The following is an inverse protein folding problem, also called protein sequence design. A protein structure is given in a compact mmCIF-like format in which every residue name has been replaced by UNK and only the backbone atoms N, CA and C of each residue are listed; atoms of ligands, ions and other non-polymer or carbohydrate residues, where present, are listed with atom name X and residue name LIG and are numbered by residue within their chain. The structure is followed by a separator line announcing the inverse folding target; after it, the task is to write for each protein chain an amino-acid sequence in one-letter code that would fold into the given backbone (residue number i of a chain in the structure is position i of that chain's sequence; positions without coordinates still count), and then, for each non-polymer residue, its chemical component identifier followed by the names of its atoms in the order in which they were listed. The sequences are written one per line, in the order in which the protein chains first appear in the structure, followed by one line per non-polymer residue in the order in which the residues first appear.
data_IF_779357792905
#
_entry.id   IF_779357792905
#
_cell.length_a   1.000
_cell.length_b   1.000
_cell.length_c   1.000
_cell.angle_alpha   90.00
_cell.angle_beta   90.00
_cell.angle_gamma   90.00
#
_symmetry.space_group_name_H-M   'P 1'
#
loop_
_entity.id
_entity.type
_entity.pdbx_description
1 polymer ?
#
# COMPACT_ATOMS: atom_id res chain seq x y z
N UNK A 1 20.49 -11.39 12.24
CA UNK A 1 20.04 -10.84 10.91
C UNK A 1 19.67 -9.14 10.82
N UNK A 2 20.36 -8.55 9.94
CA UNK A 2 19.95 -7.66 9.62
C UNK A 2 19.09 -7.11 8.19
N UNK A 3 18.19 -6.11 8.60
CA UNK A 3 17.11 -5.65 7.22
C UNK A 3 17.39 -5.17 6.76
N UNK A 4 17.29 -5.36 5.36
CA UNK A 4 17.25 -4.25 4.07
C UNK A 4 16.11 -3.45 4.42
N UNK A 5 15.61 -2.12 3.95
CA UNK A 5 14.89 -1.20 3.28
C UNK A 5 14.47 -2.40 2.05
N UNK A 6 13.14 -2.96 2.57
CA UNK A 6 12.27 -3.81 1.45
C UNK A 6 12.09 -3.16 0.63
N UNK A 7 11.84 -1.78 -0.41
CA UNK A 7 11.35 -1.24 -0.74
C UNK A 7 12.31 -0.18 -1.52
N UNK A 8 13.54 -0.40 -1.68
CA UNK A 8 14.67 0.28 -1.54
C UNK A 8 15.06 1.90 -0.82
N UNK A 9 16.18 1.30 -0.03
CA UNK A 9 16.83 2.47 1.21
C UNK A 9 16.57 3.91 0.14
N UNK A 10 16.46 4.85 0.96
CA UNK A 10 15.91 6.19 0.47
C UNK A 10 17.22 6.91 1.25
N UNK A 11 17.82 8.06 0.18
CA UNK A 11 18.51 9.28 0.75
C UNK A 11 17.63 10.05 0.60
N UNK A 12 17.72 11.23 1.27
CA UNK A 12 16.99 11.98 1.44
C UNK A 12 17.39 13.58 1.48
N UNK A 13 16.67 14.66 1.43
CA UNK A 13 16.89 15.77 1.95
C UNK A 13 16.41 16.59 2.99
N UNK A 14 16.40 17.83 3.19
CA UNK A 14 16.14 18.82 4.35
C UNK A 14 14.31 18.90 4.64
N UNK A 15 13.51 18.32 3.62
CA UNK A 15 12.33 18.70 3.92
C UNK A 15 11.69 17.01 3.75
N UNK A 16 12.49 16.07 4.23
CA UNK A 16 12.11 14.40 4.24
C UNK A 16 12.18 14.05 5.85
N UNK A 17 11.59 13.31 5.96
CA UNK A 17 11.72 12.50 7.24
C UNK A 17 13.29 11.71 7.55
N UNK A 18 13.77 12.18 8.92
CA UNK A 18 15.36 11.55 9.22
C UNK A 18 15.31 10.27 10.44
N UNK A 19 14.92 9.52 10.37
CA UNK A 19 14.88 9.18 11.60
C UNK A 19 16.24 8.77 12.38
N UNK A 20 16.08 9.36 14.01
CA UNK A 20 17.28 9.19 14.68
C UNK A 20 17.51 7.81 15.16
N UNK A 21 16.17 6.55 15.14
CA UNK A 21 16.42 5.12 16.17
C UNK A 21 16.65 4.53 14.71
N UNK A 22 17.85 3.76 14.96
CA UNK A 22 18.13 2.88 13.77
C UNK A 22 17.12 1.61 13.33
N UNK A 23 16.29 1.28 13.92
CA UNK A 23 15.25 0.16 14.08
C UNK A 23 14.28 0.57 12.80
N UNK A 24 14.32 2.00 12.60
CA UNK A 24 13.19 2.50 11.50
C UNK A 24 13.79 2.91 10.29
N UNK A 25 12.96 2.83 9.46
CA UNK A 25 13.24 2.40 7.70
C UNK A 25 12.38 2.65 7.24
N UNK A 26 12.20 2.96 5.87
CA UNK A 26 11.13 2.34 4.97
C UNK A 26 10.10 1.67 5.21
N UNK A 27 9.03 1.43 5.36
CA UNK A 27 8.21 0.42 5.94
C UNK A 27 7.39 0.36 4.77
N UNK A 28 7.79 1.10 4.05
CA UNK A 28 6.61 1.37 1.99
C UNK A 28 5.69 2.75 2.80
N UNK A 29 5.31 3.34 3.89
CA UNK A 29 4.30 3.95 3.72
C UNK A 29 4.88 5.29 2.92
N UNK A 30 3.89 6.17 2.79
CA UNK A 30 3.85 7.67 2.13
C UNK A 30 4.69 8.25 2.28
N UNK A 31 4.87 8.51 3.66
CA UNK A 31 5.91 9.22 3.99
C UNK A 31 7.34 8.03 4.21
N UNK A 32 8.15 8.49 2.84
CA UNK A 32 9.42 7.45 2.46
C UNK A 32 10.26 8.03 3.73
N UNK A 33 10.66 7.86 5.23
CA UNK A 33 11.81 8.07 5.18
C UNK A 33 13.46 8.24 4.85
N UNK A 34 14.11 9.13 4.99
CA UNK A 34 15.74 8.38 4.47
C UNK A 34 16.24 7.34 5.64
N UNK A 35 16.99 6.69 5.00
CA UNK A 35 17.79 5.93 5.48
C UNK A 35 18.87 6.28 5.85
N UNK A 36 18.98 5.94 7.93
CA UNK A 36 20.14 6.53 8.62
C UNK A 36 21.01 5.49 9.15
N UNK A 37 21.19 4.27 7.93
CA UNK A 37 22.00 3.36 8.17
C UNK A 37 22.91 2.91 6.65
N UNK A 38 23.63 4.18 6.29
CA UNK A 38 24.24 4.52 5.37
C UNK A 38 25.80 3.99 5.01
N UNK A 39 26.25 3.21 4.53
CA UNK A 39 27.71 2.74 4.29
C UNK A 39 28.17 3.10 2.72
N UNK A 40 29.38 3.60 2.57
CA UNK A 40 30.17 3.57 1.21
C UNK A 40 30.49 2.56 0.54
N UNK A 41 29.89 2.74 -0.35
CA UNK A 41 30.58 1.18 -1.58
C UNK A 41 31.87 1.66 -1.68
N UNK A 42 32.55 2.44 -1.86
CA UNK A 42 34.52 2.34 -1.82
C UNK A 42 35.06 2.03 -0.81
N UNK A 43 35.01 3.26 0.40
CA UNK A 43 35.47 2.91 1.42
C UNK A 43 34.79 2.08 3.10
N UNK A 44 33.48 1.61 2.70
CA UNK A 44 33.17 0.81 3.73
C UNK A 44 32.48 1.46 5.00
N UNK A 45 33.25 2.75 5.63
CA UNK A 45 32.91 3.42 6.18
C UNK A 45 31.28 3.81 6.53
N UNK A 46 31.12 3.71 7.82
CA UNK A 46 29.06 4.61 8.25
C UNK A 46 29.14 6.02 7.17
N UNK A 47 28.26 6.19 6.60
CA UNK A 47 28.35 8.16 6.10
C UNK A 47 27.34 8.59 7.21
N UNK A 48 28.26 9.81 7.58
CA UNK A 48 27.48 10.43 8.79
C UNK A 48 26.65 12.12 7.90
N UNK A 49 25.34 12.26 8.14
CA UNK A 49 24.65 12.88 7.88
C UNK A 49 24.88 14.24 8.84
N UNK A 50 24.65 15.53 8.18
CA UNK A 50 24.39 17.18 8.49
C UNK A 50 23.05 16.96 9.00
N UNK A 51 22.87 18.09 9.76
CA UNK A 51 21.67 18.95 10.13
C UNK A 51 21.06 19.39 8.78
N UNK A 52 19.14 19.56 8.71
CA UNK A 52 19.03 20.24 7.50
C UNK A 52 19.51 21.51 7.56
N UNK A 53 19.45 21.74 6.68
CA UNK A 53 20.42 23.42 6.04
C UNK A 53 21.79 23.23 5.31
N UNK A 54 22.36 22.10 6.28
CA UNK A 54 24.47 21.86 5.91
C UNK A 54 24.36 21.22 4.36
N UNK A 55 25.36 22.45 4.00
CA UNK A 55 25.73 22.38 2.44
C UNK A 55 27.18 22.45 2.24
N UNK A 56 27.56 22.35 0.83
CA UNK A 56 29.15 22.54 0.73
C UNK A 56 28.71 23.94 0.00
N UNK A 57 29.56 24.84 0.22
CA UNK A 57 29.69 26.06 -0.39
C UNK A 57 30.22 26.64 -1.73
N UNK A 58 29.69 26.44 -2.78
CA UNK A 58 29.62 26.69 -4.08
C UNK A 58 31.04 27.07 -4.41
N UNK A 59 31.17 25.75 -5.41
CA UNK A 59 32.86 25.68 -5.71
C UNK A 59 34.19 25.04 -4.67
N UNK A 60 33.45 24.79 -3.18
CA UNK A 60 34.56 24.13 -2.32
C UNK A 60 33.96 22.85 -2.30
N UNK A 61 35.59 22.45 -1.80
CA UNK A 61 35.54 21.18 -1.79
C UNK A 61 36.14 20.72 -0.56
N UNK A 62 35.77 19.62 0.46
CA UNK A 62 36.81 19.26 1.34
C UNK A 62 38.26 18.86 1.09
N UNK A 63 39.36 19.04 1.16
CA UNK A 63 40.82 19.11 0.77
C UNK A 63 41.30 17.72 2.22
N UNK A 64 40.83 17.30 2.90
CA UNK A 64 40.56 15.86 3.95
C UNK A 64 39.39 15.55 3.95
N UNK A 65 38.82 14.86 3.62
CA UNK A 65 37.39 14.12 4.23
C UNK A 65 37.65 13.76 5.18
N UNK A 66 38.68 12.26 5.71
CA UNK A 66 38.81 12.41 7.15
C UNK A 66 38.93 12.90 8.20
N UNK A 67 39.38 14.15 8.00
CA UNK A 67 38.89 15.27 8.92
C UNK A 67 37.83 15.87 9.01
N UNK A 68 37.25 16.10 8.32
CA UNK A 68 35.45 16.39 7.98
C UNK A 68 35.08 15.39 8.85
N UNK A 69 35.02 14.16 8.23
CA UNK A 69 34.61 12.85 8.63
C UNK A 69 34.72 12.76 10.37
N UNK A 70 35.52 13.17 11.23
CA UNK A 70 36.34 13.15 12.31
C UNK A 70 35.34 14.32 13.07
N UNK A 71 35.34 15.27 12.33
CA UNK A 71 35.01 16.64 13.01
C UNK A 71 33.45 16.72 13.50
N UNK A 72 32.87 16.46 14.58
CA UNK A 72 31.29 16.72 14.89
C UNK A 72 31.17 17.66 14.77
N UNK A 73 31.14 18.66 15.00
CA UNK A 73 30.00 20.12 14.52
C UNK A 73 30.70 20.43 12.93
N UNK A 74 29.98 19.96 11.85
CA UNK A 74 29.97 20.29 10.25
C UNK A 74 29.79 22.03 10.28
N UNK A 75 28.83 22.24 10.85
CA UNK A 75 28.55 23.79 10.68
C UNK A 75 29.66 24.75 10.95
N UNK A 76 30.84 24.12 12.10
CA UNK A 76 31.62 24.94 11.73
C UNK A 76 32.84 24.99 11.10
N UNK A 77 32.74 24.22 10.05
CA UNK A 77 33.58 24.13 9.20
C UNK A 77 33.45 25.12 8.23
N UNK A 78 35.11 25.53 7.73
CA UNK A 78 34.94 26.94 6.70
C UNK A 78 34.04 26.84 5.65
N UNK A 79 33.82 25.70 4.89
CA UNK A 79 33.30 25.02 3.80
C UNK A 79 32.02 24.87 3.45
N UNK A 80 31.47 24.52 4.76
CA UNK A 80 30.00 24.05 5.09
C UNK A 80 29.17 25.39 5.28
N UNK A 81 28.09 25.98 4.77
CA UNK A 81 26.88 26.94 5.31
C UNK A 81 25.58 25.69 5.31
N UNK A 82 25.32 26.74 5.99
CA UNK A 82 23.58 26.22 6.83
C UNK A 82 22.40 26.81 5.93
N UNK A 83 22.62 27.97 5.10
CA UNK A 83 22.04 28.91 4.10
C UNK A 83 21.32 27.98 3.42
N UNK A 84 21.27 26.76 3.17
CA UNK A 84 20.43 25.87 1.45
C UNK A 84 19.46 25.47 2.60
N UNK A 85 18.38 26.29 2.62
CA UNK A 85 16.99 25.31 2.87
C UNK A 85 16.37 23.94 2.11
N UNK A 86 16.26 22.53 3.08
CA UNK A 86 15.61 21.83 2.21
C UNK A 86 17.05 20.58 1.76
N UNK A 87 18.24 21.57 1.79
CA UNK A 87 19.39 20.62 1.34
C UNK A 87 19.83 19.63 2.77
N UNK A 88 20.67 18.76 2.54
CA UNK A 88 21.11 17.38 3.77
C UNK A 88 22.56 17.20 3.43
N UNK A 89 23.57 17.38 3.68
CA UNK A 89 24.88 16.82 3.85
C UNK A 89 25.06 15.65 4.24
N UNK A 90 25.91 14.95 3.05
CA UNK A 90 26.51 13.73 4.31
C UNK A 90 27.96 13.22 3.56
N UNK A 91 28.43 12.59 4.03
CA UNK A 91 29.86 12.53 4.05
C UNK A 91 30.35 11.07 4.66
N UNK A 92 30.88 9.95 3.75
CA UNK A 92 32.24 8.96 4.42
C UNK A 92 33.69 9.87 4.69
N UNK A 93 34.10 8.82 4.12
CA UNK A 93 36.22 8.83 4.82
C UNK A 93 36.93 9.53 3.33
N UNK A 94 35.58 9.10 1.73
CA UNK A 94 36.01 9.46 0.95
C UNK A 94 35.18 10.04 -0.32
N UNK A 95 34.44 10.57 0.52
CA UNK A 95 33.07 10.76 -0.66
C UNK A 95 32.24 11.92 0.04
N UNK A 96 31.34 13.16 -0.43
CA UNK A 96 30.24 13.95 -0.30
C UNK A 96 29.32 14.08 -1.00
N UNK A 97 28.15 13.67 -0.46
CA UNK A 97 27.10 14.57 -1.32
C UNK A 97 25.80 15.20 -0.39
N UNK A 98 24.93 15.62 -1.29
CA UNK A 98 24.38 17.14 -0.69
C UNK A 98 22.74 16.29 -2.03
N UNK A 99 21.99 16.40 -0.99
CA UNK A 99 20.40 15.85 -1.18
C UNK A 99 19.54 17.12 -1.06
N UNK A 100 19.19 17.18 -1.79
CA UNK A 100 17.48 18.60 -2.08
C UNK A 100 16.62 17.91 -2.02
N UNK A 101 16.08 16.91 -3.00
CA UNK A 101 15.03 15.83 -2.58
C UNK A 101 15.09 14.62 -2.02
N UNK A 102 14.87 13.30 -3.04
CA UNK A 102 15.53 12.22 -2.48
C UNK A 102 15.57 11.33 -3.31
N UNK A 103 16.54 10.33 -3.75
CA UNK A 103 16.87 9.21 -4.25
C UNK A 103 16.78 7.64 -3.56
N UNK A 104 16.07 6.87 -4.41
CA UNK A 104 16.50 5.24 -4.20
C UNK A 104 18.71 4.73 -4.42
N UNK A 105 18.79 4.29 -3.14
CA UNK A 105 19.90 4.17 -3.27
C UNK A 105 20.11 2.51 -3.90
N UNK A 106 19.18 1.71 -4.16
CA UNK A 106 19.07 0.46 -4.76
C UNK A 106 18.20 1.03 -6.07
N UNK A 107 18.77 1.26 -7.42
CA UNK A 107 17.89 1.63 -8.74
C UNK A 107 18.62 1.01 -9.40
N UNK A 108 18.05 0.05 -10.55
CA UNK A 108 18.68 -0.28 -11.87
C UNK A 108 19.25 0.39 -12.40
N UNK A 109 19.33 1.86 -12.17
CA UNK A 109 20.76 2.68 -13.18
C UNK A 109 20.00 2.83 -14.57
N UNK A 110 19.00 2.04 -14.84
CA UNK A 110 17.74 2.46 -16.37
C UNK A 110 17.58 3.69 -17.17
N UNK A 111 17.42 4.65 -15.94
CA UNK A 111 17.02 5.88 -16.43
C UNK A 111 18.29 6.86 -16.58
N UNK A 112 18.83 7.63 -17.69
CA UNK A 112 19.91 8.57 -17.37
C UNK A 112 19.67 9.59 -17.02
N UNK A 113 18.59 9.93 -15.93
CA UNK A 113 19.06 11.02 -15.14
C UNK A 113 19.49 10.81 -13.66
N UNK A 114 19.29 9.24 -13.10
CA UNK A 114 19.71 8.51 -12.19
C UNK A 114 21.06 8.95 -11.24
N UNK A 115 21.25 9.57 -10.22
CA UNK A 115 22.92 9.82 -9.89
C UNK A 115 23.42 8.28 -9.87
N UNK A 116 24.57 8.12 -9.86
CA UNK A 116 25.48 7.39 -9.29
C UNK A 116 25.91 7.45 -7.91
N UNK A 117 25.03 6.78 -7.13
CA UNK A 117 25.02 7.40 -5.11
C UNK A 117 25.76 6.39 -5.23
N UNK A 118 26.94 6.64 -3.74
CA UNK A 118 27.90 6.16 -3.57
C UNK A 118 27.92 5.60 -2.42
N UNK A 119 26.72 5.35 -2.19
CA UNK A 119 26.44 4.70 -0.98
C UNK A 119 25.42 3.66 -0.95
N UNK A 120 24.85 2.96 0.26
CA UNK A 120 23.98 1.48 -0.01
C UNK A 120 23.46 1.19 1.21
N UNK A 121 22.51 0.70 1.88
CA UNK A 121 21.77 0.34 3.11
C UNK A 121 22.81 -0.28 3.48
N UNK A 122 23.38 -0.24 4.93
CA UNK A 122 24.04 -1.20 6.08
C UNK A 122 23.07 -2.18 6.34
N UNK A 123 21.63 -2.33 6.48
CA UNK A 123 20.51 -2.93 6.65
C UNK A 123 20.86 -2.17 8.56
N UNK A 124 19.40 -2.20 9.32
CA UNK A 124 18.66 -2.18 9.93
C UNK A 124 18.76 -3.25 11.38
N UNK A 125 19.11 -2.76 12.36
CA UNK A 125 19.00 -4.01 13.69
C UNK A 125 17.45 -4.24 13.88
N UNK A 126 17.20 -5.41 14.15
CA UNK A 126 16.07 -5.67 15.51
C UNK A 126 16.12 -5.22 16.54
N UNK A 127 14.81 -4.07 16.67
CA UNK A 127 14.29 -3.66 18.28
C UNK A 127 14.46 -4.62 19.39
N UNK A 128 15.27 -4.44 20.60
CA UNK A 128 15.15 -5.91 21.44
C UNK A 128 14.16 -5.28 22.23
N UNK A 129 13.34 -6.58 23.08
CA UNK A 129 12.12 -6.18 24.23
C UNK A 129 12.81 -6.11 25.73
N UNK A 130 12.62 -5.50 26.71
CA UNK A 130 11.78 -4.28 26.47
C UNK A 130 12.36 -3.15 25.78
N UNK A 131 11.50 -2.45 25.24
CA UNK A 131 11.56 -1.14 24.10
C UNK A 131 10.79 -0.10 24.87
N UNK A 132 11.76 0.86 24.85
CA UNK A 132 10.68 2.38 24.97
C UNK A 132 10.88 3.21 24.30
N UNK A 133 9.74 3.92 23.82
CA UNK A 133 9.29 4.65 22.96
C UNK A 133 8.37 5.87 23.37
N UNK A 134 9.10 6.86 23.57
CA UNK A 134 8.93 7.84 24.89
C UNK A 134 8.29 7.10 26.08
N UNK A 135 7.03 7.51 26.23
CA UNK A 135 6.48 7.26 27.40
C UNK A 135 6.29 6.22 27.56
N UNK A 136 6.19 4.96 26.53
CA UNK A 136 5.51 3.71 26.01
C UNK A 136 6.64 2.65 26.34
N UNK A 137 6.40 1.68 27.31
CA UNK A 137 7.35 -0.07 27.25
C UNK A 137 6.48 -0.50 26.35
N UNK A 138 7.39 -1.44 26.08
CA UNK A 138 6.52 -2.28 25.14
C UNK A 138 7.62 -3.70 25.50
N UNK A 139 6.78 -4.68 26.06
CA UNK A 139 7.64 -5.82 27.05
C UNK A 139 6.66 -6.95 26.33
N UNK A 140 6.92 -8.11 26.48
CA UNK A 140 6.94 -8.95 25.82
C UNK A 140 5.52 -9.36 26.63
N UNK A 141 5.18 -9.22 27.65
CA UNK A 141 3.97 -9.60 29.11
C UNK A 141 3.06 -8.20 28.57
N UNK A 142 3.45 -6.57 27.49
CA UNK A 142 2.22 -5.97 27.27
C UNK A 142 1.00 -6.53 27.61
N UNK A 143 0.07 -5.66 27.97
CA UNK A 143 -0.92 -5.54 27.95
C UNK A 143 -1.87 -5.14 26.44
N UNK A 144 -2.19 -5.63 25.15
CA UNK A 144 -2.00 -5.37 24.00
C UNK A 144 -3.34 -4.18 23.60
N UNK A 145 -3.74 -5.10 24.63
CA UNK A 145 -5.53 -4.61 24.64
C UNK A 145 -5.29 -2.90 24.94
N UNK A 146 -5.04 -3.02 26.07
CA UNK A 146 -4.80 -1.46 26.91
C UNK A 146 -4.04 -0.41 26.07
N UNK A 147 -2.57 -1.43 25.14
CA UNK A 147 -1.72 -0.46 24.52
C UNK A 147 -2.66 0.09 23.62
N UNK A 148 -3.33 -0.83 23.01
CA UNK A 148 -4.22 -0.30 21.23
C UNK A 148 -5.01 0.76 21.72
N UNK A 149 -6.34 0.23 23.00
CA UNK A 149 -6.90 1.45 23.44
C UNK A 149 -6.66 2.55 23.75
N UNK A 150 -5.01 2.60 24.18
CA UNK A 150 -4.56 4.09 24.74
C UNK A 150 -4.08 4.61 23.36
N UNK A 151 -3.57 4.28 22.29
CA UNK A 151 -3.16 5.12 20.87
C UNK A 151 -4.28 5.33 20.34
N UNK A 152 -5.62 4.43 20.44
CA UNK A 152 -6.57 4.97 19.68
C UNK A 152 -7.12 6.43 20.39
N UNK A 153 -7.17 6.19 21.70
CA UNK A 153 -7.43 7.20 22.37
C UNK A 153 -6.29 8.62 22.35
N UNK A 154 -5.70 8.10 21.17
CA UNK A 154 -4.48 9.51 21.03
C UNK A 154 -3.11 9.41 21.73
N UNK A 155 -2.65 8.40 22.42
CA UNK A 155 -1.60 8.20 22.75
C UNK A 155 -0.63 7.96 21.92
N UNK A 156 0.00 8.68 21.25
CA UNK A 156 1.42 8.81 20.38
C UNK A 156 2.17 9.31 21.03
N UNK A 157 3.25 8.16 21.59
CA UNK A 157 3.88 9.17 22.22
C UNK A 157 5.64 9.15 22.20
N UNK A 158 5.38 9.41 20.88
CA UNK A 158 6.17 10.07 19.65
C UNK A 158 6.02 10.40 18.50
N UNK A 159 6.74 11.80 18.00
CA UNK A 159 5.91 12.17 16.91
C UNK A 159 6.87 11.25 15.35
N UNK A 160 5.86 11.11 14.72
CA UNK A 160 6.88 10.59 13.20
C UNK A 160 6.34 11.49 12.27
N UNK A 161 6.60 12.98 12.43
CA UNK A 161 7.13 14.23 11.93
C UNK A 161 6.60 14.41 10.80
N UNK A 162 4.68 14.11 10.71
CA UNK A 162 3.67 14.49 9.62
C UNK A 162 2.58 15.35 10.03
N UNK A 163 2.20 16.17 9.29
CA UNK A 163 1.00 16.85 9.55
C UNK A 163 -0.17 16.27 10.54
N UNK A 164 -0.55 15.02 9.50
CA UNK A 164 -1.63 14.11 9.89
C UNK A 164 -1.17 12.88 10.84
N UNK A 165 -0.38 13.03 11.51
CA UNK A 165 -0.20 12.25 12.86
C UNK A 165 -1.17 11.80 13.46
N UNK A 166 -1.78 10.42 13.96
CA UNK A 166 -2.48 10.02 14.72
C UNK A 166 -2.56 8.41 14.97
N UNK A 167 -4.00 7.99 15.52
CA UNK A 167 -3.75 6.43 15.76
C UNK A 167 -3.79 5.81 14.61
N UNK A 168 -4.48 6.43 13.57
CA UNK A 168 -4.16 5.62 11.89
C UNK A 168 -2.88 5.72 11.46
N UNK A 169 -1.94 6.20 11.57
CA UNK A 169 -0.79 6.18 10.96
C UNK A 169 0.32 5.50 12.32
N UNK A 170 -0.10 5.60 13.78
CA UNK A 170 0.68 5.15 14.51
C UNK A 170 0.60 3.32 14.78
N UNK A 171 -0.17 2.93 14.41
CA UNK A 171 -0.76 1.61 14.98
C UNK A 171 0.16 1.08 13.60
N UNK A 172 -0.04 1.16 12.59
CA UNK A 172 0.60 0.97 11.31
C UNK A 172 2.26 0.86 11.74
N UNK A 173 2.32 2.15 11.94
CA UNK A 173 3.74 2.28 12.28
C UNK A 173 4.98 1.66 13.32
N UNK A 174 3.65 1.03 14.07
CA UNK A 174 4.21 0.32 15.40
C UNK A 174 4.47 -1.39 14.88
N UNK A 175 3.45 -1.68 13.95
CA UNK A 175 3.11 -3.07 13.73
C UNK A 175 4.84 -3.30 12.95
N UNK A 176 4.44 -2.51 11.92
CA UNK A 176 6.21 -2.47 11.15
C UNK A 176 7.16 -2.46 11.89
N UNK A 177 7.47 -1.71 12.90
CA UNK A 177 8.76 -1.52 13.59
C UNK A 177 8.85 -3.09 14.51
N UNK A 178 8.00 -3.26 14.82
CA UNK A 178 7.67 -4.39 15.51
C UNK A 178 8.13 -5.61 14.32
N UNK A 179 9.04 -5.68 13.31
CA UNK A 179 8.98 -6.67 12.09
C UNK A 179 9.97 -7.73 13.23
N UNK A 180 9.43 -8.73 13.06
CA UNK A 180 11.09 -10.04 13.24
C UNK A 180 10.52 -9.96 14.29
N UNK A 181 9.67 -9.55 15.80
CA UNK A 181 9.00 -9.66 16.68
C UNK A 181 7.86 -10.93 16.98
N UNK A 182 7.88 -11.99 17.79
CA UNK A 182 6.72 -12.37 18.21
C UNK A 182 5.46 -12.17 18.66
N UNK A 183 5.79 -10.64 19.32
CA UNK A 183 4.48 -9.39 20.01
C UNK A 183 4.45 -8.84 18.89
N UNK A 184 4.51 -8.89 17.32
CA UNK A 184 3.80 -8.34 16.72
C UNK A 184 2.44 -8.53 16.00
N UNK A 185 2.07 -9.85 16.44
CA UNK A 185 1.14 -10.84 15.95
C UNK A 185 -0.01 -10.12 17.12
N UNK A 186 0.50 -10.30 18.30
CA UNK A 186 -0.27 -9.84 19.26
C UNK A 186 -0.73 -8.59 19.51
N UNK A 187 0.18 -7.28 18.79
CA UNK A 187 -0.95 -6.15 18.46
C UNK A 187 -1.35 -6.08 17.60
N UNK A 188 -1.08 -6.94 16.33
CA UNK A 188 -2.20 -6.92 15.09
C UNK A 188 -3.93 -7.68 15.45
N UNK A 189 -3.71 -8.74 16.19
CA UNK A 189 -4.67 -9.59 17.01
C UNK A 189 -5.66 -8.31 17.98
N UNK A 190 -4.99 -7.88 18.55
CA UNK A 190 -5.58 -6.70 19.30
C UNK A 190 -6.29 -5.32 18.86
N UNK A 191 -5.45 -5.44 17.38
CA UNK A 191 -6.22 -4.26 16.36
C UNK A 191 -7.52 -4.66 16.07
N UNK A 192 -7.34 -6.26 15.44
CA UNK A 192 -8.48 -6.71 14.71
C UNK A 192 -9.80 -7.24 15.82
N UNK A 193 -9.40 -7.13 16.98
CA UNK A 193 -10.25 -7.46 18.42
C UNK A 193 -10.92 -5.98 18.55
N UNK A 194 -10.58 -4.78 18.07
CA UNK A 194 -11.50 -4.06 17.87
C UNK A 194 -12.37 -3.76 16.71
N UNK A 195 -12.10 -4.71 16.00
CA UNK A 195 -13.16 -3.93 14.40
C UNK A 195 -14.65 -4.05 14.39
N UNK A 196 -15.41 -4.87 15.62
CA UNK A 196 -16.31 -4.54 16.15
C UNK A 196 -17.21 -3.42 16.84
N UNK A 197 -16.32 -2.50 16.83
CA UNK A 197 -16.58 -0.99 17.91
C UNK A 197 -17.47 -0.35 16.41
N UNK A 198 -17.88 0.24 17.46
CA UNK A 198 -19.01 1.56 17.44
C UNK A 198 -18.63 2.89 17.31
N UNK A 199 -17.38 3.45 18.02
CA UNK A 199 -16.66 4.37 17.66
C UNK A 199 -16.35 4.59 16.05
N UNK A 200 -16.01 6.04 15.17
CA UNK A 200 -16.45 5.89 14.28
C UNK A 200 -14.96 5.72 13.77
N UNK A 201 -14.01 6.77 14.53
CA UNK A 201 -12.54 6.68 14.52
C UNK A 201 -11.92 5.72 15.22
N UNK A 202 -12.14 4.83 16.08
CA UNK A 202 -11.41 3.39 16.30
C UNK A 202 -11.81 2.35 14.50
N UNK A 203 -12.92 2.32 13.99
CA UNK A 203 -13.20 1.36 12.97
C UNK A 203 -12.73 2.21 11.81
N UNK A 204 -12.42 3.43 12.01
CA UNK A 204 -11.50 4.05 10.36
C UNK A 204 -10.12 3.74 10.74
N UNK A 205 -9.76 3.40 12.09
CA UNK A 205 -8.13 3.28 12.33
C UNK A 205 -7.59 1.93 12.02
N UNK A 206 -8.56 0.97 12.27
CA UNK A 206 -8.58 -0.44 12.03
C UNK A 206 -8.61 -1.20 10.60
N UNK A 207 -9.71 -0.39 9.92
CA UNK A 207 -9.70 -0.61 8.45
C UNK A 207 -8.47 -0.01 7.69
N UNK A 208 -8.12 1.09 8.27
CA UNK A 208 -7.11 1.69 7.66
C UNK A 208 -5.82 0.81 7.70
N UNK A 209 -5.53 0.44 9.21
CA UNK A 209 -4.44 -0.64 9.47
C UNK A 209 -4.53 -1.97 8.59
N UNK A 210 -5.36 -2.31 8.61
CA UNK A 210 -6.08 -3.65 7.56
C UNK A 210 -6.09 -3.23 6.12
N UNK A 211 -6.59 -2.29 5.81
CA UNK A 211 -6.19 -2.02 4.15
C UNK A 211 -4.45 -2.26 4.21
N UNK A 212 -3.78 -1.48 5.05
CA UNK A 212 -2.28 -1.32 4.50
C UNK A 212 -1.60 -2.81 4.89
N UNK A 213 -2.06 -4.01 6.33
CA UNK A 213 -1.29 -5.10 6.26
C UNK A 213 -2.19 -5.80 6.37
N UNK A 214 -2.93 -6.41 4.90
CA UNK A 214 -4.15 -7.45 4.82
C UNK A 214 -3.99 -8.81 5.25
N UNK A 215 -2.20 -8.95 5.44
CA UNK A 215 -2.23 -10.15 5.81
C UNK A 215 -1.87 -10.79 7.34
N UNK A 216 -1.72 -9.11 8.14
CA UNK A 216 -1.64 -9.66 9.94
C UNK A 216 -2.84 -10.54 10.13
N UNK A 217 -2.43 -11.06 11.52
CA UNK A 217 -2.83 -11.69 12.60
C UNK A 217 -4.14 -10.69 13.18
N UNK A 218 -5.92 -11.27 12.82
CA UNK A 218 -6.62 -10.74 13.17
C UNK A 218 -8.01 -9.91 12.17
N UNK A 219 -7.20 -9.88 10.98
CA UNK A 219 -8.07 -9.97 9.86
C UNK A 219 -9.20 -10.81 9.88
N UNK A 220 -9.26 -11.98 10.25
CA UNK A 220 -10.46 -12.87 10.30
C UNK A 220 -11.64 -11.54 10.78
N UNK A 221 -11.05 -10.45 11.93
CA UNK A 221 -12.40 -9.90 12.90
C UNK A 221 -13.06 -9.60 11.64
N UNK A 222 -11.96 -8.31 11.27
CA UNK A 222 -12.51 -7.51 10.26
C UNK A 222 -13.45 -8.56 8.91
N UNK A 223 -13.31 -9.33 8.62
CA UNK A 223 -13.94 -10.45 7.56
C UNK A 223 -15.46 -10.71 8.55
N UNK A 224 -15.70 -11.08 9.72
CA UNK A 224 -16.45 -11.66 10.38
C UNK A 224 -17.37 -10.16 10.64
N UNK A 225 -16.89 -9.14 10.94
CA UNK A 225 -17.77 -8.35 10.65
C UNK A 225 -18.49 -7.48 9.25
N UNK A 226 -17.73 -8.04 8.25
CA UNK A 226 -18.06 -8.02 6.97
C UNK A 226 -19.23 -9.02 6.36
N UNK A 227 -19.20 -10.22 7.44
CA UNK A 227 -20.33 -11.33 6.98
C UNK A 227 -21.31 -10.60 7.41
N UNK A 228 -21.30 -10.11 9.12
CA UNK A 228 -22.50 -10.37 9.73
C UNK A 228 -22.97 -8.99 8.97
N UNK A 229 -22.67 -7.91 8.33
CA UNK A 229 -23.37 -6.77 8.00
C UNK A 229 -22.68 -6.86 6.66
N UNK A 230 -23.21 -7.26 5.17
CA UNK A 230 -22.39 -7.00 3.75
C UNK A 230 -22.98 -5.61 3.76
N UNK A 231 -23.99 -5.23 3.93
CA UNK A 231 -24.96 -3.45 3.74
C UNK A 231 -23.54 -2.33 3.95
N UNK A 232 -22.99 -2.54 5.07
CA UNK A 232 -21.68 -1.78 5.81
C UNK A 232 -20.47 -1.55 5.04
N UNK A 233 -20.37 -2.69 4.07
CA UNK A 233 -19.21 -3.47 3.29
C UNK A 233 -18.83 -2.00 2.62
N UNK A 234 -19.42 -1.32 2.06
CA UNK A 234 -19.20 0.09 1.42
C UNK A 234 -19.00 1.25 2.49
N UNK A 235 -19.20 1.11 3.32
CA UNK A 235 -19.49 2.45 4.54
C UNK A 235 -18.24 2.96 4.41
N UNK A 236 -17.67 4.12 4.31
CA UNK A 236 -16.04 4.78 4.48
C UNK A 236 -16.12 5.36 5.91
N UNK A 237 -15.56 4.76 6.70
CA UNK A 237 -15.36 5.67 8.18
C UNK A 237 -14.28 6.71 8.17
N UNK A 238 -15.21 7.85 8.37
CA UNK A 238 -14.10 9.38 8.59
C UNK A 238 -12.61 8.96 9.94
N UNK A 239 -11.37 9.06 9.11
CA UNK A 239 -10.13 9.53 9.71
C UNK A 239 -10.36 10.94 10.68
N UNK A 240 -10.14 10.72 11.26
CA UNK A 240 -10.24 12.21 11.92
C UNK A 240 -8.52 13.50 11.28
N UNK A 241 -7.66 12.60 11.10
CA UNK A 241 -6.36 13.52 11.00
C UNK A 241 -6.17 13.82 9.38
N UNK A 242 -6.49 12.76 8.58
CA UNK A 242 -6.54 12.86 6.77
C UNK A 242 -8.48 13.14 6.28
N UNK A 243 -8.09 13.83 5.15
CA UNK A 243 -9.41 12.94 4.13
C UNK A 243 -9.25 11.76 3.19
N UNK A 244 -9.26 10.94 4.46
CA UNK A 244 -9.49 9.48 4.24
C UNK A 244 -10.23 8.79 4.42
N UNK A 245 -10.96 7.90 3.65
CA UNK A 245 -12.72 6.85 4.57
C UNK A 245 -12.24 5.43 4.39
N UNK A 246 -11.02 4.84 5.17
CA UNK A 246 -11.28 3.45 4.85
C UNK A 246 -12.54 2.60 4.81
N UNK A 247 -12.64 1.90 4.10
CA UNK A 247 -14.17 1.02 4.47
C UNK A 247 -13.55 -0.58 4.59
N UNK A 248 -14.45 -1.69 4.64
CA UNK A 248 -14.48 -3.07 4.96
C UNK A 248 -13.86 -3.55 3.58
N UNK A 249 -14.86 -2.32 2.66
CA UNK A 249 -14.02 -2.95 1.33
C UNK A 249 -13.02 -2.72 0.77
N UNK A 250 -12.42 -1.78 0.95
CA UNK A 250 -10.73 -1.37 0.78
C UNK A 250 -10.29 -2.11 1.49
N UNK A 251 -10.28 -3.13 2.80
CA UNK A 251 -9.34 -4.03 3.71
C UNK A 251 -9.49 -5.22 2.72
N UNK A 252 -10.77 -5.78 2.72
CA UNK A 252 -10.87 -7.25 2.26
C UNK A 252 -10.22 -7.23 0.58
N UNK A 253 -11.00 -5.87 -0.48
CA UNK A 253 -10.11 -5.99 -1.52
C UNK A 253 -8.43 -6.12 -1.33
N UNK A 254 -7.89 -5.30 -0.03
CA UNK A 254 -6.52 -5.57 -0.42
C UNK A 254 -5.56 -6.70 0.21
N UNK A 255 -6.84 -7.88 1.50
CA UNK A 255 -6.38 -9.24 1.61
C UNK A 255 -6.41 -9.94 0.24
N UNK A 256 -7.10 -10.01 -0.70
CA UNK A 256 -7.71 -10.48 -1.73
C UNK A 256 -6.59 -10.55 -2.35
N UNK A 257 -5.94 -9.39 -2.69
CA UNK A 257 -4.26 -8.90 -3.68
C UNK A 257 -3.10 -9.49 -2.51
N UNK A 258 -3.05 -9.55 -1.36
CA UNK A 258 -1.69 -9.95 -1.02
C UNK A 258 -1.56 -11.21 -1.03
N UNK A 259 -2.85 -12.07 -0.70
CA UNK A 259 -2.77 -13.69 -0.38
C UNK A 259 -2.85 -14.22 -1.50
N UNK A 260 -2.47 -15.45 -2.18
CA UNK A 260 -1.98 -16.07 -2.91
C UNK A 260 -2.48 -17.48 -3.11
N UNK A 261 -2.62 -18.02 -1.86
CA UNK A 261 -3.34 -19.14 -1.68
C UNK A 261 -4.72 -19.61 -1.83
N UNK A 262 -5.62 -20.49 -3.04
CA UNK A 262 -6.44 -20.11 -3.76
C UNK A 262 -7.80 -21.26 -2.49
N UNK A 263 -6.49 -22.08 -1.60
CA UNK A 263 -7.77 -22.67 -1.13
C UNK A 263 -7.85 -22.90 0.79
N UNK A 264 -6.82 -21.36 1.28
CA UNK A 264 -7.13 -20.89 2.43
C UNK A 264 -8.74 -20.61 2.34
N UNK A 265 -9.07 -20.93 3.94
CA UNK A 265 -10.20 -20.96 4.11
C UNK A 265 -10.72 -19.35 4.81
N UNK A 266 -10.12 -18.67 5.11
CA UNK A 266 -10.38 -17.09 5.39
C UNK A 266 -10.10 -16.27 3.62
N UNK A 267 -9.69 -16.83 2.63
CA UNK A 267 -9.70 -16.38 1.61
C UNK A 267 -11.23 -16.69 0.71
N UNK A 268 -11.13 -17.81 1.08
CA UNK A 268 -12.86 -18.12 0.40
C UNK A 268 -13.89 -17.48 1.25
N UNK A 269 -13.93 -17.46 2.72
CA UNK A 269 -15.35 -15.92 3.25
C UNK A 269 -15.05 -14.68 2.65
N UNK A 270 -13.47 -14.53 2.32
CA UNK A 270 -13.21 -13.11 1.93
C UNK A 270 -14.20 -13.02 0.73
N UNK A 271 -13.93 -13.81 -0.52
CA UNK A 271 -14.56 -13.79 -2.07
C UNK A 271 -15.98 -13.53 -1.81
N UNK A 272 -16.37 -14.97 -0.75
CA UNK A 272 -17.98 -14.40 -0.29
C UNK A 272 -18.83 -13.45 -0.38
N UNK A 273 -17.76 -12.68 0.90
CA UNK A 273 -18.19 -11.59 1.32
C UNK A 273 -18.21 -10.60 0.19
N UNK A 274 -17.13 -10.52 -0.48
CA UNK A 274 -17.12 -9.41 -1.72
C UNK A 274 -18.04 -9.84 -2.93
N UNK A 275 -18.13 -11.15 -2.99
CA UNK A 275 -19.23 -11.60 -4.37
C UNK A 275 -20.64 -10.87 -4.08
N UNK A 276 -21.04 -11.20 -2.39
CA UNK A 276 -22.05 -10.44 -2.10
C UNK A 276 -22.53 -9.10 -1.94
N UNK A 277 -21.15 -8.42 -1.99
CA UNK A 277 -21.85 -6.89 -1.54
C UNK A 277 -21.16 -6.45 -3.27
N UNK A 278 -20.59 -6.88 -4.22
CA UNK A 278 -20.74 -6.55 -5.71
C UNK A 278 -22.26 -6.70 -5.96
N UNK A 279 -23.23 -7.65 -5.57
CA UNK A 279 -24.21 -7.76 -6.12
C UNK A 279 -25.14 -6.97 -5.49
N UNK A 280 -24.93 -5.97 -4.52
CA UNK A 280 -25.59 -4.60 -4.15
C UNK A 280 -25.20 -3.67 -4.75
N UNK A 281 -25.88 -2.47 -4.89
CA UNK A 281 -25.81 -0.87 -4.97
C UNK A 281 -24.52 -0.27 -3.65
N UNK A 282 -23.66 0.32 -4.51
CA UNK A 282 -22.33 0.29 -3.66
C UNK A 282 -22.34 2.36 -3.83
N UNK A 283 -23.35 2.75 -3.99
CA UNK A 283 -23.65 4.48 -3.76
C UNK A 283 -22.52 5.15 -5.06
N UNK A 284 -22.53 6.38 -5.02
CA UNK A 284 -21.88 7.24 -6.28
C UNK A 284 -20.30 7.70 -5.60
N UNK A 285 -19.60 7.46 -6.43
CA UNK A 285 -19.11 6.62 -7.05
C UNK A 285 -18.58 5.09 -6.66
N UNK A 286 -19.57 4.70 -7.56
CA UNK A 286 -19.40 3.38 -7.71
C UNK A 286 -18.04 2.60 -7.12
N UNK A 287 -18.14 2.19 -5.98
CA UNK A 287 -16.68 1.29 -5.50
C UNK A 287 -16.30 0.41 -6.07
N UNK A 288 -17.41 -0.94 -6.65
CA UNK A 288 -17.16 -1.85 -7.54
C UNK A 288 -16.90 -1.85 -8.55
N UNK A 289 -16.96 0.11 -9.54
CA UNK A 289 -16.58 0.16 -10.68
C UNK A 289 -15.17 0.49 -10.48
N UNK A 290 -15.07 1.29 -9.67
CA UNK A 290 -13.44 1.58 -9.07
C UNK A 290 -12.36 0.41 -9.02
N UNK A 291 -12.88 -1.04 -8.68
CA UNK A 291 -11.55 -1.33 -8.48
C UNK A 291 -11.50 -2.40 -9.35
N UNK A 292 -12.83 -2.24 -10.01
CA UNK A 292 -12.98 -2.74 -11.40
C UNK A 292 -12.05 -1.70 -12.60
N UNK A 293 -12.15 -0.65 -12.26
CA UNK A 293 -11.23 0.34 -12.63
C UNK A 293 -9.52 0.21 -13.00
N UNK A 294 -9.11 0.36 -11.32
CA UNK A 294 -7.97 0.36 -10.88
C UNK A 294 -7.14 -0.58 -10.57
N UNK A 295 -7.95 -1.57 -10.61
CA UNK A 295 -7.19 -3.49 -10.21
C UNK A 295 -7.17 -4.25 -11.35
N UNK A 296 -5.93 -4.42 -11.69
CA UNK A 296 -5.37 -6.02 -11.92
C UNK A 296 -6.66 -7.09 -12.48
N UNK A 297 -6.71 -7.35 -13.58
CA UNK A 297 -7.14 -8.60 -14.09
C UNK A 297 -6.01 -9.90 -13.28
N UNK A 298 -5.26 -9.50 -12.94
CA UNK A 298 -4.07 -10.15 -12.65
C UNK A 298 -4.28 -10.60 -10.83
N UNK A 299 -5.62 -9.91 -10.59
CA UNK A 299 -5.87 -10.38 -8.87
C UNK A 299 -6.69 -11.02 -8.74
N UNK A 300 -8.24 -10.82 -10.02
CA UNK A 300 -8.69 -12.11 -10.21
C UNK A 300 -8.53 -13.51 -10.18
N UNK A 301 -8.70 -14.37 -9.33
CA UNK A 301 -8.25 -15.68 -10.14
C UNK A 301 -9.57 -16.33 -11.05
N UNK A 302 -9.24 -17.40 -11.97
CA UNK A 302 -10.24 -17.85 -12.76
C UNK A 302 -11.16 -17.77 -12.76
N UNK A 303 -11.78 -18.78 -11.25
CA UNK A 303 -13.28 -19.05 -11.10
C UNK A 303 -13.36 -17.97 -10.42
N UNK A 304 -13.34 -16.59 -10.08
CA UNK A 304 -13.51 -15.21 -9.81
C UNK A 304 -14.24 -14.44 -11.03
N UNK A 305 -13.60 -14.78 -12.20
CA UNK A 305 -13.21 -13.93 -13.23
C UNK A 305 -15.20 -14.96 -13.78
N UNK A 306 -14.94 -16.30 -13.64
CA UNK A 306 -15.97 -17.15 -14.13
C UNK A 306 -17.57 -16.69 -13.68
N UNK A 307 -17.16 -16.21 -12.39
CA UNK A 307 -18.21 -15.97 -11.30
C UNK A 307 -18.37 -14.50 -11.88
N UNK A 308 -17.75 -13.91 -12.18
CA UNK A 308 -18.50 -12.51 -12.67
C UNK A 308 -19.26 -12.37 -13.75
N UNK A 309 -18.68 -13.07 -14.84
CA UNK A 309 -19.40 -13.71 -16.01
C UNK A 309 -20.88 -14.32 -16.38
N UNK A 310 -20.61 -15.16 -15.04
CA UNK A 310 -22.26 -16.32 -14.81
C UNK A 310 -23.10 -15.10 -14.21
N UNK A 311 -22.61 -13.88 -13.32
CA UNK A 311 -23.66 -12.95 -12.86
C UNK A 311 -23.69 -11.72 -13.01
N UNK A 312 -22.78 -11.13 -14.62
CA UNK A 312 -22.63 -10.38 -14.61
C UNK A 312 -23.89 -9.65 -15.16
N UNK A 313 -25.20 -10.02 -15.31
CA UNK A 313 -26.02 -9.11 -15.60
C UNK A 313 -27.13 -8.33 -13.95
N UNK A 314 -26.59 -9.75 -13.75
CA UNK A 314 -26.89 -9.37 -11.58
C UNK A 314 -26.14 -7.92 -11.18
N UNK A 315 -24.68 -8.10 -11.19
CA UNK A 315 -23.87 -7.34 -11.12
C UNK A 315 -24.23 -5.70 -11.76
N UNK A 316 -24.34 -5.92 -13.15
CA UNK A 316 -24.86 -4.49 -13.93
C UNK A 316 -26.37 -4.13 -12.94
N UNK A 317 -26.99 -5.07 -12.80
CA UNK A 317 -28.34 -4.45 -12.07
C UNK A 317 -28.24 -4.01 -10.92
N UNK A 318 -26.94 -4.44 -10.21
CA UNK A 318 -26.90 -3.71 -8.86
C UNK A 318 -26.16 -2.30 -8.84
N UNK A 319 -25.18 -1.81 -9.91
CA UNK A 319 -24.76 -0.97 -10.52
C UNK A 319 -24.50 -0.29 -12.03
N UNK A 320 -25.96 0.17 -12.40
CA UNK A 320 -25.63 0.38 -14.23
C UNK A 320 -24.04 0.69 -14.70
N UNK A 321 -23.47 0.03 -15.73
CA UNK A 321 -22.48 -0.13 -16.62
C UNK A 321 -21.33 -0.77 -16.01
N UNK A 322 -21.47 -1.22 -14.98
CA UNK A 322 -20.94 -2.67 -14.52
C UNK A 322 -20.59 -3.34 -15.27
N UNK A 323 -21.58 -3.74 -16.08
CA UNK A 323 -20.71 -5.01 -17.22
C UNK A 323 -20.03 -4.49 -18.35
N UNK A 324 -19.90 -3.08 -18.85
CA UNK A 324 -18.55 -2.75 -19.67
C UNK A 324 -17.21 -3.12 -18.74
N UNK A 325 -17.00 -2.81 -17.46
CA UNK A 325 -15.73 -2.96 -17.00
C UNK A 325 -15.37 -4.63 -16.67
N UNK A 326 -16.92 -5.52 -16.48
CA UNK A 326 -16.39 -7.04 -16.38
C UNK A 326 -16.40 -7.17 -17.37
N UNK A 327 -16.80 -7.01 -18.96
CA UNK A 327 -17.16 -7.38 -19.91
C UNK A 327 -15.13 -6.87 -20.57
N UNK A 328 -14.79 -5.42 -20.25
CA UNK A 328 -13.15 -5.08 -20.53
C UNK A 328 -12.29 -6.13 -20.19
N UNK A 329 -12.47 -6.26 -18.58
CA UNK A 329 -11.39 -7.12 -17.65
C UNK A 329 -11.42 -8.56 -18.25
N UNK A 330 -12.79 -9.35 -19.17
CA UNK A 330 -12.55 -10.63 -18.91
C UNK A 330 -11.52 -10.59 -20.45
N UNK A 331 -11.96 -9.52 -21.39
CA UNK A 331 -10.89 -9.49 -22.73
C UNK A 331 -9.71 -9.32 -22.37
N UNK A 332 -9.26 -8.53 -21.13
CA UNK A 332 -8.17 -8.18 -20.95
C UNK A 332 -6.91 -9.50 -20.37
N UNK A 333 -7.82 -10.25 -19.09
CA UNK A 333 -7.94 -11.73 -19.24
C UNK A 333 -7.32 -12.67 -20.14
N UNK A 334 -8.18 -12.37 -21.29
CA UNK A 334 -8.05 -13.62 -22.21
C UNK A 334 -7.02 -13.61 -23.29
N UNK A 335 -6.46 -11.95 -23.21
CA UNK A 335 -5.41 -11.82 -23.69
C UNK A 335 -3.80 -12.19 -23.44
N UNK A 336 -4.08 -12.43 -21.90
CA UNK A 336 -3.00 -13.53 -21.16
C UNK A 336 -3.04 -14.91 -21.33
N UNK A 337 -4.63 -15.07 -21.43
CA UNK A 337 -4.63 -16.95 -21.01
C UNK A 337 -6.07 -16.48 -22.09
N UNK A 338 -5.49 -17.79 -23.41
CA UNK A 338 -6.23 -17.81 -24.46
C UNK A 338 -7.76 -18.71 -24.29
N UNK A 339 -7.70 -19.51 -23.21
CA UNK A 339 -8.73 -20.18 -22.57
C UNK A 339 -9.31 -19.69 -21.86
N UNK A 340 -9.66 -18.27 -21.46
CA UNK A 340 -10.25 -17.47 -21.02
C UNK A 340 -11.51 -16.68 -22.05
N UNK A 341 -10.98 -17.43 -23.38
CA UNK A 341 -12.22 -16.42 -23.87
C UNK A 341 -13.65 -16.55 -24.10
N UNK A 342 -13.43 -17.78 -23.52
CA UNK A 342 -15.16 -18.62 -23.91
C UNK A 342 -16.13 -17.60 -22.74
N UNK A 343 -15.03 -17.27 -21.07
CA UNK A 343 -16.16 -16.05 -20.31
C UNK A 343 -16.11 -15.82 -21.28
N UNK A 344 -15.96 -14.59 -21.78
CA UNK A 344 -16.45 -13.11 -22.80
C UNK A 344 -17.67 -13.64 -23.04
N UNK A 345 -17.93 -14.58 -24.07
CA UNK A 345 -19.56 -15.19 -24.61
C UNK A 345 -20.25 -15.55 -23.56
N UNK A 346 -19.89 -16.64 -22.29
CA UNK A 346 -20.78 -16.61 -21.26
C UNK A 346 -20.97 -15.47 -20.74
N UNK A 347 -20.27 -14.59 -20.49
CA UNK A 347 -20.68 -13.03 -19.77
C UNK A 347 -21.64 -12.33 -20.88
N UNK A 348 -21.12 -11.97 -21.97
CA UNK A 348 -21.81 -11.32 -23.00
C UNK A 348 -23.72 -12.26 -23.61
N UNK A 349 -23.41 -13.61 -23.33
CA UNK A 349 -24.50 -14.15 -23.81
C UNK A 349 -25.69 -13.81 -22.52
N UNK A 350 -24.95 -14.02 -21.02
CA UNK A 350 -25.89 -13.51 -19.96
C UNK A 350 -26.48 -11.84 -19.92
N UNK A 351 -25.62 -11.41 -20.59
CA UNK A 351 -26.19 -9.58 -20.86
C UNK A 351 -27.33 -9.92 -21.80
N UNK A 352 -26.98 -9.86 -22.74
CA UNK A 352 -27.97 -10.25 -24.06
C UNK A 352 -29.66 -11.11 -23.22
N UNK A 353 -29.68 -11.70 -23.24
CA UNK A 353 -30.46 -12.98 -22.16
C UNK A 353 -31.30 -11.92 -21.26
N UNK A 354 -30.25 -11.20 -20.44
CA UNK A 354 -31.12 -10.36 -19.34
C UNK A 354 -32.34 -9.06 -19.82
N UNK A 355 -31.93 -9.10 -21.25
CA UNK A 355 -32.32 -7.94 -21.57
C UNK A 355 -32.74 -6.22 -21.07
N UNK A 356 -31.61 -6.29 -20.08
CA UNK A 356 -31.31 -4.78 -19.57
C UNK A 356 -30.09 -3.97 -19.64
N UNK A 357 -29.68 -4.35 -20.60
CA UNK A 357 -28.47 -3.89 -21.73
C UNK A 357 -28.83 -3.73 -23.36
N UNK A 358 -28.34 -2.10 -23.63
CA UNK A 358 -28.85 -2.04 -24.80
C UNK A 358 -28.44 -2.64 -25.89
N UNK A 359 -28.77 -3.74 -26.78
CA UNK A 359 -27.93 -4.38 -27.85
C UNK A 359 -27.23 -3.49 -28.59
N UNK A 360 -27.81 -2.15 -29.15
CA UNK A 360 -26.90 -1.47 -29.56
C UNK A 360 -25.51 -0.93 -28.80
N UNK A 361 -25.40 -1.04 -27.16
CA UNK A 361 -24.64 -0.55 -26.79
C UNK A 361 -23.56 -1.94 -26.61
N UNK A 362 -23.87 -3.19 -26.46
CA UNK A 362 -23.04 -4.30 -27.01
C UNK A 362 -22.30 -4.05 -27.99
N UNK A 363 -22.91 -3.64 -29.39
CA UNK A 363 -22.39 -3.97 -30.34
C UNK A 363 -21.25 -3.13 -30.43
N UNK A 364 -21.31 -1.18 -29.97
CA UNK A 364 -20.78 -0.63 -29.86
C UNK A 364 -19.57 -0.71 -28.59
N UNK A 365 -19.89 -1.15 -27.76
CA UNK A 365 -18.35 -2.43 -27.08
C UNK A 365 -17.78 -3.06 -27.53
N UNK A 366 -18.23 -4.11 -28.64
CA UNK A 366 -17.21 -5.24 -29.11
C UNK A 366 -16.42 -4.33 -30.15
N UNK A 367 -16.96 -3.49 -30.88
CA UNK A 367 -16.83 -2.92 -32.39
C UNK A 367 -15.38 -2.08 -31.71
N UNK A 368 -15.34 -1.37 -30.20
CA UNK A 368 -14.30 -0.72 -29.97
C UNK A 368 -12.94 -1.60 -29.16
N UNK A 369 -13.51 -2.94 -28.89
CA UNK A 369 -12.52 -3.78 -28.22
C UNK A 369 -11.89 -4.72 -28.69
N UNK A 370 -12.50 -5.54 -29.60
CA UNK A 370 -12.40 -6.66 -30.66
C UNK A 370 -12.07 -6.57 -31.82
N UNK A 371 -11.53 -7.25 -32.33
CA UNK A 371 -11.66 -7.59 -34.13
C UNK A 371 -12.97 -8.28 -34.72
N UNK A 372 -13.49 -8.06 -35.57
CA UNK A 372 -14.45 -8.64 -36.50
C UNK A 372 -14.40 -10.49 -36.42
N UNK A 373 -12.86 -10.61 -36.55
CA UNK A 373 -12.49 -11.95 -37.08
C UNK A 373 -12.11 -13.06 -35.66
N UNK A 374 -12.09 -11.91 -34.65
CA UNK A 374 -11.97 -12.74 -33.01
C UNK A 374 -13.25 -13.83 -32.73
N UNK A 375 -13.02 -15.15 -32.39
CA UNK A 375 -14.21 -16.03 -31.76
C UNK A 375 -15.67 -15.65 -31.28
N UNK A 376 -14.93 -14.83 -30.08
CA UNK A 376 -16.17 -14.24 -28.88
C UNK A 376 -16.96 -13.52 -29.65
N UNK A 377 -16.20 -12.39 -30.51
CA UNK A 377 -17.33 -11.46 -31.34
C UNK A 377 -18.24 -12.48 -32.17
N UNK A 378 -17.58 -12.95 -33.19
CA UNK A 378 -18.61 -13.62 -33.86
C UNK A 378 -19.80 -14.57 -33.72
N UNK A 379 -19.46 -15.18 -32.41
CA UNK A 379 -19.93 -15.94 -31.27
C UNK A 379 -21.51 -14.67 -30.63
N UNK A 380 -21.38 -13.60 -30.33
CA UNK A 380 -21.84 -12.57 -29.59
C UNK A 380 -23.05 -12.00 -30.29
N UNK A 381 -22.20 -11.76 -31.88
CA UNK A 381 -22.45 -10.68 -32.51
C UNK A 381 -24.20 -12.14 -32.90
N UNK A 382 -23.94 -13.99 -33.50
CA UNK A 382 -24.79 -14.31 -33.67
C UNK A 382 -25.70 -14.98 -32.36
N UNK A 383 -25.42 -14.44 -31.11
CA UNK A 383 -26.81 -14.01 -30.40
C UNK A 383 -27.34 -12.85 -29.98
N UNK A 384 -27.07 -12.13 -30.40
CA UNK A 384 -27.83 -10.73 -30.58
C UNK A 384 -28.93 -10.73 -31.62
N UNK A 385 -28.36 -11.28 -33.14
CA UNK A 385 -29.51 -11.57 -34.32
C UNK A 385 -30.43 -13.01 -34.01
N UNK A 386 -29.84 -13.56 -32.92
CA UNK A 386 -31.23 -14.52 -32.64
C UNK A 386 -32.02 -14.03 -31.72
N UNK A 387 -31.95 -12.66 -30.90
CA UNK A 387 -32.32 -12.18 -29.89
C UNK A 387 -33.23 -11.09 -30.39
N UNK A 388 -33.08 -10.41 -31.45
CA UNK A 388 -33.87 -9.53 -31.95
C UNK A 388 -35.65 -10.01 -31.91
#
# INVERSE_FOLDING_TARGET
MSRNCGSSALLVGGDHRFPADPCEYNFGFDARPGCNRLRCASCGADVRTGAVGLSLKDGERPKDLTAMYATEDWASLPFVTNEQSGWRLYACKCETWQELDHHLLENDHDSPGDPDLPWRCAGHPVPELPLSLGELTIAADTDWAALVQRILDGACPRRLDRADEGPWLWLPWLYAYLKDLPVRAKLSRAIGDRAPDRAEHVVAAVLAFFRRFPVADGIERVVACAEADVAAVFAGHKVPEVDYRPSLWGALISALMMRTDENDALDVRVIDVVRKAMLRPAGKPDAVTEVLSWAYADAFRDADLAWMAENIAALDAAGPGRWTKIMTMLVAASRKKVELEHLIVIGGIALIQSRRVDTSAIRAWMQKRGHKADAWVVALESALDKNR
#
